data_IF_623217886651
#
_entry.id   IF_623217886651
#
_cell.length_a   1.000
_cell.length_b   1.000
_cell.length_c   1.000
_cell.angle_alpha   90.00
_cell.angle_beta   90.00
_cell.angle_gamma   90.00
#
_symmetry.space_group_name_H-M   'P 1'
#
loop_
_entity.id
_entity.type
_entity.pdbx_description
1 polymer ?
#
# COMPACT_ATOMS: atom_id res chain seq x y z
N UNK A 1 -1.38 -12.81 -9.33
CA UNK A 1 -0.65 -12.48 -7.91
C UNK A 1 0.56 -11.82 -9.33
N UNK A 2 1.22 -10.80 -9.22
CA UNK A 2 2.47 -10.41 -9.74
C UNK A 2 3.61 -9.59 -8.87
N UNK A 3 4.74 -9.11 -9.17
CA UNK A 3 5.54 -8.26 -8.33
C UNK A 3 4.72 -6.86 -7.85
N UNK A 4 4.84 -6.22 -6.90
CA UNK A 4 5.14 -5.69 -6.43
C UNK A 4 5.69 -4.03 -7.03
N UNK A 5 5.45 -2.86 -7.14
CA UNK A 5 5.92 -2.11 -7.43
C UNK A 5 7.32 -1.28 -6.51
N UNK A 6 7.77 -2.05 -5.32
CA UNK A 6 8.70 -1.30 -4.82
C UNK A 6 9.96 -2.10 -4.79
N UNK A 7 10.67 -2.68 -5.91
CA UNK A 7 12.10 -3.42 -6.21
C UNK A 7 12.41 -1.87 -6.92
N UNK A 8 14.11 -2.25 -7.23
CA UNK A 8 14.60 -1.32 -8.33
C UNK A 8 14.87 -2.29 -9.48
N UNK A 9 15.02 -1.45 -10.43
CA UNK A 9 14.82 -2.16 -12.17
C UNK A 9 16.40 -2.70 -12.25
N UNK A 10 16.20 -3.68 -13.05
CA UNK A 10 17.59 -4.34 -13.39
C UNK A 10 18.51 -3.79 -14.21
N UNK A 11 19.35 -2.57 -14.34
CA UNK A 11 19.76 -1.60 -15.30
C UNK A 11 20.84 -2.54 -16.23
N UNK A 12 21.03 -3.90 -15.50
CA UNK A 12 22.68 -4.19 -16.06
C UNK A 12 22.10 -5.64 -17.13
N UNK A 13 20.74 -5.66 -17.08
CA UNK A 13 20.60 -7.12 -17.71
C UNK A 13 19.53 -7.03 -19.18
N UNK A 14 19.93 -5.76 -19.72
CA UNK A 14 19.13 -5.27 -20.88
C UNK A 14 20.30 -4.91 -21.99
N UNK A 15 21.19 -5.53 -22.47
CA UNK A 15 21.97 -5.63 -23.82
C UNK A 15 21.47 -4.47 -24.36
N UNK A 16 19.85 -4.51 -24.58
CA UNK A 16 19.27 -3.44 -25.63
C UNK A 16 18.59 -2.48 -25.25
N UNK A 17 18.92 -1.58 -25.86
CA UNK A 17 18.48 -0.10 -25.05
C UNK A 17 16.96 0.13 -26.45
N UNK A 18 15.88 -0.51 -25.68
CA UNK A 18 14.43 0.15 -26.07
C UNK A 18 13.93 0.01 -24.54
N UNK A 19 13.22 0.97 -24.16
CA UNK A 19 12.19 1.56 -23.24
C UNK A 19 11.99 1.18 -21.76
N UNK A 20 12.74 1.79 -20.96
CA UNK A 20 11.55 1.92 -19.74
C UNK A 20 10.58 1.23 -19.53
N UNK A 21 11.29 -0.26 -18.89
CA UNK A 21 10.78 -1.13 -17.65
C UNK A 21 10.20 -0.68 -16.59
N UNK A 22 9.63 0.21 -16.26
CA UNK A 22 9.65 0.54 -14.82
C UNK A 22 8.96 -0.64 -13.95
N UNK A 23 8.96 -0.68 -13.39
CA UNK A 23 8.99 -1.63 -11.99
C UNK A 23 7.59 -2.21 -12.13
N UNK A 24 6.61 -1.65 -12.52
CA UNK A 24 5.12 -2.06 -13.01
C UNK A 24 5.03 -3.06 -14.42
N UNK A 25 6.39 -3.33 -15.11
CA UNK A 25 5.98 -4.54 -16.04
C UNK A 25 7.00 -5.39 -16.24
N UNK A 26 6.57 -6.03 -15.01
CA UNK A 26 7.61 -7.13 -14.40
C UNK A 26 6.74 -8.22 -15.12
N UNK A 27 7.02 -9.46 -15.50
CA UNK A 27 6.18 -10.55 -16.29
C UNK A 27 5.84 -11.10 -15.47
N UNK A 28 6.63 -11.56 -14.20
CA UNK A 28 6.47 -12.25 -13.20
C UNK A 28 5.01 -12.57 -13.24
N UNK A 29 4.41 -13.77 -12.67
CA UNK A 29 3.04 -13.98 -12.89
C UNK A 29 2.54 -15.19 -11.97
N UNK A 30 2.31 -15.19 -10.80
CA UNK A 30 1.76 -16.54 -10.00
C UNK A 30 -0.04 -16.70 -10.04
N UNK A 31 -0.36 -17.83 -10.60
CA UNK A 31 -1.63 -18.29 -10.74
C UNK A 31 -2.38 -19.28 -9.33
N UNK A 32 -3.39 -18.88 -9.12
CA UNK A 32 -4.09 -19.60 -8.04
C UNK A 32 -5.07 -20.38 -8.44
N UNK A 33 -5.52 -21.38 -8.22
CA UNK A 33 -6.83 -21.76 -8.87
C UNK A 33 -7.42 -23.00 -7.13
N UNK A 34 -8.30 -22.86 -7.14
CA UNK A 34 -9.17 -23.40 -5.70
C UNK A 34 -10.06 -24.64 -6.77
N UNK A 35 -9.77 -25.61 -6.13
CA UNK A 35 -10.49 -26.82 -7.02
C UNK A 35 -11.82 -26.66 -6.24
N UNK A 36 -13.18 -26.32 -6.90
CA UNK A 36 -14.62 -26.40 -6.55
C UNK A 36 -14.67 -27.21 -5.14
N UNK A 37 -14.55 -28.37 -5.40
CA UNK A 37 -14.68 -29.69 -4.92
C UNK A 37 -14.35 -30.19 -4.30
N UNK A 38 -12.48 -29.84 -3.91
CA UNK A 38 -11.69 -30.17 -2.63
C UNK A 38 -10.88 -29.29 -1.91
N UNK A 39 -10.37 -29.37 -0.61
CA UNK A 39 -9.63 -27.96 -0.05
C UNK A 39 -8.45 -27.98 -0.20
N UNK A 40 -7.59 -28.36 -1.45
CA UNK A 40 -5.98 -28.84 -2.61
C UNK A 40 -7.01 -27.35 -3.18
N UNK A 41 -5.18 -26.34 -3.09
CA UNK A 41 -5.45 -25.42 -4.20
C UNK A 41 -4.44 -25.70 -5.13
N UNK A 42 -3.98 -25.45 -6.00
CA UNK A 42 -3.38 -25.36 -6.85
C UNK A 42 -2.40 -23.81 -7.24
N UNK A 43 -1.05 -24.47 -7.21
CA UNK A 43 -0.51 -23.16 -7.32
C UNK A 43 0.70 -22.88 -8.74
N UNK A 44 0.46 -22.43 -9.59
CA UNK A 44 1.25 -22.53 -10.70
C UNK A 44 1.94 -21.02 -11.00
N UNK A 45 3.55 -20.92 -11.01
CA UNK A 45 3.99 -19.82 -11.75
C UNK A 45 3.95 -19.87 -13.65
N UNK A 46 3.24 -18.97 -14.10
CA UNK A 46 3.05 -18.61 -15.38
C UNK A 46 3.93 -17.99 -15.79
N UNK A 47 4.85 -17.04 -15.62
CA UNK A 47 6.61 -16.59 -16.16
C UNK A 47 7.14 -16.61 -14.72
N UNK A 48 8.61 -17.30 -14.43
CA UNK A 48 9.07 -17.28 -13.71
C UNK A 48 10.26 -15.61 -14.08
N UNK A 49 9.87 -15.01 -15.11
CA UNK A 49 11.05 -14.25 -15.31
C UNK A 49 10.19 -12.76 -14.17
N UNK A 50 11.74 -12.23 -13.86
CA UNK A 50 11.79 -10.89 -13.02
C UNK A 50 12.42 -9.86 -14.01
N UNK A 51 11.75 -8.25 -13.93
CA UNK A 51 12.72 -7.52 -14.75
C UNK A 51 12.99 -6.53 -13.58
N UNK A 52 13.22 -7.05 -12.09
CA UNK A 52 13.63 -6.51 -11.07
C UNK A 52 14.68 -7.42 -9.93
N UNK A 53 15.25 -6.89 -9.60
CA UNK A 53 15.85 -7.54 -8.20
C UNK A 53 14.56 -7.92 -6.97
N UNK A 54 15.01 -9.01 -6.11
CA UNK A 54 14.02 -8.83 -5.09
C UNK A 54 14.43 -8.16 -3.72
N UNK A 55 13.11 -7.17 -3.57
CA UNK A 55 14.04 -6.27 -2.64
C UNK A 55 14.24 -6.95 -1.04
N UNK A 56 15.66 -6.08 -0.68
CA UNK A 56 16.16 -6.25 0.54
C UNK A 56 15.21 -6.08 1.45
N UNK A 57 14.52 -4.72 1.59
CA UNK A 57 14.06 -4.04 2.48
C UNK A 57 12.49 -4.81 2.24
N UNK A 58 11.96 -5.50 2.88
CA UNK A 58 10.56 -6.37 3.04
C UNK A 58 9.47 -4.73 3.60
N UNK A 59 9.83 -3.96 4.54
CA UNK A 59 9.39 -2.75 4.29
C UNK A 59 9.38 -1.51 3.12
N UNK A 60 10.05 -2.09 1.70
CA UNK A 60 9.09 -1.89 0.80
C UNK A 60 8.03 -1.97 0.33
N UNK A 61 7.40 -3.09 0.56
CA UNK A 61 6.08 -3.51 0.41
C UNK A 61 4.88 -2.60 1.17
N UNK A 62 4.18 -2.32 0.62
CA UNK A 62 3.36 -2.21 1.13
C UNK A 62 2.05 -2.86 2.35
N UNK A 63 2.03 -3.52 2.22
CA UNK A 63 1.24 -4.40 3.38
C UNK A 63 2.35 -4.36 5.09
N UNK A 64 3.30 -4.30 4.41
CA UNK A 64 4.00 -4.01 6.18
C UNK A 64 4.02 -2.58 6.58
N UNK A 65 3.56 -1.88 6.02
CA UNK A 65 3.33 -0.43 5.73
C UNK A 65 2.38 0.30 6.78
N UNK A 66 1.11 -0.94 6.48
CA UNK A 66 -0.24 -0.88 6.78
C UNK A 66 -0.41 -0.52 8.51
N UNK A 67 -1.42 0.57 8.74
CA UNK A 67 -1.53 1.09 10.06
C UNK A 67 -2.62 -0.17 10.00
N UNK A 68 -2.80 -0.57 12.04
CA UNK A 68 -3.16 -1.40 12.47
C UNK A 68 -4.75 -0.40 12.89
N UNK A 69 -5.82 -0.94 13.71
CA UNK A 69 -6.95 -0.47 14.22
C UNK A 69 -6.74 0.83 15.22
N UNK A 70 -6.07 0.39 16.02
CA UNK A 70 -5.02 1.00 17.09
C UNK A 70 -4.63 2.77 16.64
N UNK A 71 -3.81 2.58 15.50
CA UNK A 71 -3.25 3.35 14.92
C UNK A 71 -4.02 4.37 14.07
N UNK A 72 -4.60 3.46 13.44
CA UNK A 72 -6.20 4.26 12.41
C UNK A 72 -6.80 5.30 13.39
N UNK A 73 -7.27 4.52 14.81
CA UNK A 73 -8.17 5.70 15.80
C UNK A 73 -7.19 6.62 16.21
N UNK A 74 -5.67 6.46 15.91
CA UNK A 74 -4.32 7.98 16.12
C UNK A 74 -4.62 8.90 15.09
N UNK A 75 -4.70 8.40 13.85
CA UNK A 75 -4.97 9.30 12.58
C UNK A 75 -6.28 9.72 12.57
N UNK A 76 -7.09 8.80 13.18
CA UNK A 76 -8.88 9.67 12.84
C UNK A 76 -9.41 11.15 14.25
N UNK A 77 -8.64 11.29 14.83
CA UNK A 77 -9.42 11.89 15.91
C UNK A 77 -9.16 13.53 15.84
N UNK A 78 -8.71 13.99 14.96
CA UNK A 78 -8.00 15.17 15.03
C UNK A 78 -8.27 16.27 14.03
N UNK A 79 -9.18 16.79 14.05
CA UNK A 79 -10.07 17.91 13.25
C UNK A 79 -8.69 18.44 12.25
N UNK A 80 -9.46 18.92 11.12
CA UNK A 80 -8.18 19.19 9.57
C UNK A 80 -7.12 20.21 10.33
N UNK A 81 -7.25 20.63 11.31
CA UNK A 81 -6.60 22.12 11.64
C UNK A 81 -5.69 22.29 12.74
N UNK A 82 -5.63 21.21 13.19
CA UNK A 82 -4.16 21.10 14.71
C UNK A 82 -2.87 20.20 14.72
N UNK A 83 -2.96 18.75 13.63
CA UNK A 83 -2.12 17.86 14.09
C UNK A 83 -1.29 17.51 12.54
N UNK A 84 -0.56 18.36 12.58
CA UNK A 84 1.09 18.46 11.75
C UNK A 84 1.62 17.09 11.76
N UNK A 85 1.41 16.00 10.39
CA UNK A 85 1.82 14.96 10.64
C UNK A 85 3.07 14.26 11.26
N UNK A 86 4.01 15.41 11.03
CA UNK A 86 5.37 15.29 11.90
C UNK A 86 5.46 14.98 13.12
N UNK A 87 4.08 15.64 14.24
CA UNK A 87 3.81 14.99 15.57
C UNK A 87 2.91 13.85 15.62
N UNK A 88 2.42 13.47 14.98
CA UNK A 88 1.80 12.05 14.88
C UNK A 88 2.91 11.13 14.72
N UNK A 89 3.79 10.81 14.12
CA UNK A 89 4.90 9.85 13.61
C UNK A 89 5.68 9.60 14.37
N UNK A 90 6.42 10.43 16.04
CA UNK A 90 6.75 10.13 16.91
C UNK A 90 5.95 9.03 17.92
N UNK A 91 3.90 9.35 17.95
CA UNK A 91 3.87 8.67 18.68
C UNK A 91 3.27 7.35 18.45
N UNK A 92 3.26 7.29 16.89
CA UNK A 92 3.18 6.22 16.33
C UNK A 92 4.18 4.82 16.60
N UNK A 93 5.63 6.13 16.00
CA UNK A 93 7.09 5.21 16.06
C UNK A 93 6.98 4.62 17.06
N UNK A 94 6.52 5.52 18.27
CA UNK A 94 7.11 4.86 19.67
C UNK A 94 6.12 3.90 20.12
N UNK A 95 4.73 3.48 19.30
CA UNK A 95 3.98 2.29 19.80
C UNK A 95 4.30 1.51 18.97
N UNK A 96 5.05 1.39 17.97
CA UNK A 96 5.06 -0.27 17.13
C UNK A 96 6.69 -0.93 17.40
N UNK A 97 6.39 -2.25 17.31
CA UNK A 97 7.41 -3.17 16.87
C UNK A 97 8.94 -2.30 15.97
N UNK A 98 9.95 -2.35 16.50
CA UNK A 98 11.38 -1.61 15.79
C UNK A 98 11.31 -1.98 14.15
N UNK A 99 10.49 -2.71 13.76
CA UNK A 99 10.46 -3.75 12.15
C UNK A 99 9.35 -2.80 11.62
N UNK A 100 8.52 -2.12 12.42
CA UNK A 100 7.51 -1.48 10.80
C UNK A 100 7.57 0.27 11.10
N UNK A 101 8.22 0.52 10.24
CA UNK A 101 8.68 2.19 10.26
C UNK A 101 7.20 2.79 9.95
N UNK A 102 6.83 4.05 10.11
CA UNK A 102 5.90 5.00 9.71
C UNK A 102 6.49 6.23 9.09
N UNK A 103 5.84 6.00 7.75
CA UNK A 103 6.18 6.83 6.62
C UNK A 103 5.29 7.90 6.68
N UNK A 104 5.71 8.92 6.66
CA UNK A 104 5.17 10.11 6.90
C UNK A 104 4.07 10.71 5.65
N UNK A 105 3.90 10.30 4.35
CA UNK A 105 3.52 10.09 3.30
C UNK A 105 2.10 9.50 3.46
N UNK A 106 2.32 8.13 4.49
CA UNK A 106 0.94 6.94 4.49
C UNK A 106 0.16 8.08 5.29
N UNK A 107 0.44 8.84 6.53
CA UNK A 107 -0.42 9.17 7.51
C UNK A 107 -1.52 9.86 6.43
N UNK A 108 -1.13 11.35 5.36
CA UNK A 108 -2.47 12.10 4.71
C UNK A 108 -2.82 10.91 3.73
N UNK A 109 -2.68 9.85 3.28
CA UNK A 109 -3.32 8.97 2.52
C UNK A 109 -4.01 8.40 3.27
N UNK A 110 -3.91 7.56 4.36
CA UNK A 110 -5.20 6.86 5.18
C UNK A 110 -6.10 7.71 6.08
N UNK A 111 -5.70 9.27 6.31
CA UNK A 111 -6.48 9.94 6.25
C UNK A 111 -7.75 10.07 5.14
N UNK A 112 -7.17 10.48 3.87
CA UNK A 112 -8.05 10.69 2.63
C UNK A 112 -8.55 9.56 2.46
N UNK A 113 -8.39 8.15 3.15
CA UNK A 113 -9.12 6.79 2.93
C UNK A 113 -9.96 7.04 4.08
N UNK A 114 -10.09 6.96 5.41
CA UNK A 114 -11.00 7.10 6.43
C UNK A 114 -12.04 8.54 5.99
N UNK A 115 -11.25 9.39 5.05
CA UNK A 115 -12.54 10.66 4.68
C UNK A 115 -13.25 9.75 3.94
N UNK A 116 -12.71 9.40 2.84
CA UNK A 116 -13.84 8.50 1.56
C UNK A 116 -14.95 7.60 2.37
N UNK A 117 -14.27 6.77 3.31
CA UNK A 117 -14.83 5.86 4.37
C UNK A 117 -16.35 6.59 4.73
N UNK A 118 -15.92 7.48 5.78
CA UNK A 118 -16.85 8.19 6.11
C UNK A 118 -17.61 8.94 4.95
N UNK A 119 -17.33 9.99 4.37
CA UNK A 119 -18.67 9.87 2.99
C UNK A 119 -19.08 8.87 2.02
N UNK A 120 -19.27 7.73 2.73
CA UNK A 120 -19.65 7.15 1.84
C UNK A 120 -19.18 6.77 0.09
N UNK A 121 -18.44 7.43 -0.43
CA UNK A 121 -18.14 8.06 -1.65
C UNK A 121 -18.94 9.15 -2.10
N UNK A 122 -20.01 9.56 -1.39
CA UNK A 122 -20.46 11.00 -1.65
C UNK A 122 -19.15 12.12 -1.67
N UNK A 123 -19.67 13.02 -2.15
CA UNK A 123 -19.30 14.51 -2.00
C UNK A 123 -18.70 15.33 -1.03
N UNK A 124 -18.01 15.84 -0.46
CA UNK A 124 -17.79 16.50 1.08
C UNK A 124 -19.15 17.62 0.54
N UNK A 125 -19.70 18.50 -0.31
CA UNK A 125 -20.67 18.95 -0.63
C UNK A 125 -21.93 18.77 -0.26
N UNK A 126 -21.96 17.20 -1.20
CA UNK A 126 -23.37 16.74 -0.72
C UNK A 126 -24.00 16.23 0.36
N UNK A 127 -22.76 15.85 1.41
CA UNK A 127 -23.01 16.02 2.68
C UNK A 127 -23.36 17.06 3.75
N UNK A 128 -22.64 18.54 3.19
CA UNK A 128 -22.91 19.19 3.34
C UNK A 128 -24.29 19.72 3.26
N UNK A 129 -24.64 20.11 2.25
CA UNK A 129 -25.94 20.06 1.53
C UNK A 129 -26.97 19.55 2.87
N UNK A 130 -26.79 18.03 3.37
CA UNK A 130 -27.85 17.07 3.63
C UNK A 130 -27.74 17.93 4.79
N UNK A 131 -26.75 18.39 5.37
CA UNK A 131 -26.47 18.71 6.97
C UNK A 131 -27.46 20.09 7.04
N UNK A 132 -27.70 20.92 5.90
CA UNK A 132 -28.65 22.09 6.33
C UNK A 132 -29.01 22.23 5.91
N UNK A 133 -30.06 20.98 5.75
CA UNK A 133 -31.97 21.04 5.39
C UNK A 133 -32.45 20.62 6.92
#
# INVERSE_FOLDING_TARGET
MGCDRSGTPNLHKTSSKTVTQRNIDCLFRLYARKYAKSTASNLKVKDPKHSHDATENIMAHPDFRKFNEQETSQISPIPESLLIPRKIKPQLCSQRETDRPVILQNIPNKRMKIKKEKLQGRRLIDVLIDTLK
#
